data_IF_102930309289
#
_entry.id   IF_102930309289
#
_cell.length_a   1.000
_cell.length_b   1.000
_cell.length_c   1.000
_cell.angle_alpha   90.00
_cell.angle_beta   90.00
_cell.angle_gamma   90.00
#
_symmetry.space_group_name_H-M   'P 1'
#
loop_
_entity.id
_entity.type
_entity.pdbx_description
1 polymer ?
#
# COMPACT_ATOMS: atom_id res chain seq x y z
N UNK A 1 24.71 9.30 8.07
CA UNK A 1 24.88 9.90 7.08
C UNK A 1 25.26 11.46 6.83
N UNK A 2 26.17 11.97 5.03
CA UNK A 2 26.43 13.02 4.89
C UNK A 2 26.58 13.35 3.76
N UNK A 3 26.43 14.88 3.12
CA UNK A 3 26.45 14.98 1.78
C UNK A 3 27.88 16.13 1.61
N UNK A 4 28.09 15.64 0.68
CA UNK A 4 29.25 17.13 0.43
C UNK A 4 28.56 18.07 -0.53
N UNK A 5 29.47 19.06 -0.49
CA UNK A 5 29.26 20.31 -0.45
C UNK A 5 29.06 20.56 -2.21
N UNK A 6 27.59 20.91 -2.62
CA UNK A 6 27.70 20.63 -4.06
C UNK A 6 26.81 19.57 -4.84
N UNK A 7 26.81 18.49 -3.81
CA UNK A 7 26.35 16.64 -4.22
C UNK A 7 24.98 16.29 -3.78
N UNK A 8 24.28 16.05 -4.65
CA UNK A 8 22.80 15.47 -4.38
C UNK A 8 22.75 14.02 -3.66
N UNK A 9 24.21 13.58 -3.36
CA UNK A 9 24.56 12.39 -3.08
C UNK A 9 25.14 11.96 -1.64
N UNK A 10 24.53 11.47 -1.05
CA UNK A 10 24.15 11.08 0.36
C UNK A 10 25.54 10.14 0.92
N UNK A 11 26.28 10.36 1.41
CA UNK A 11 27.96 9.27 1.84
C UNK A 11 27.81 8.56 3.53
N UNK A 12 27.38 7.36 3.53
CA UNK A 12 27.36 6.71 4.59
C UNK A 12 28.65 7.11 5.49
N UNK A 13 28.61 7.54 6.78
CA UNK A 13 30.10 6.98 7.78
C UNK A 13 29.62 6.58 9.16
N UNK A 14 30.03 5.84 9.32
CA UNK A 14 29.70 4.28 9.91
C UNK A 14 30.82 4.31 11.21
N UNK A 15 31.15 4.60 12.60
CA UNK A 15 31.46 4.18 13.71
C UNK A 15 31.32 3.22 14.72
N UNK A 16 32.27 2.42 15.18
CA UNK A 16 32.28 1.57 16.30
C UNK A 16 32.61 2.26 17.22
N UNK A 17 32.10 1.72 18.24
CA UNK A 17 32.45 2.43 19.83
C UNK A 17 33.09 1.31 20.63
N UNK A 18 34.10 1.28 21.33
CA UNK A 18 34.86 -0.07 21.79
C UNK A 18 35.73 0.67 22.92
N UNK A 19 35.68 0.10 24.31
CA UNK A 19 36.57 0.26 25.38
C UNK A 19 36.78 2.04 25.26
N UNK A 20 35.51 2.71 25.13
CA UNK A 20 35.41 4.15 25.43
C UNK A 20 36.46 4.93 24.30
N UNK A 21 36.37 4.24 23.18
CA UNK A 21 36.99 4.96 22.08
C UNK A 21 36.26 4.48 20.91
N UNK A 22 35.48 5.33 19.86
CA UNK A 22 35.05 5.89 18.49
C UNK A 22 36.11 5.59 17.37
N UNK A 23 36.00 4.24 16.70
CA UNK A 23 36.64 4.32 15.45
C UNK A 23 35.78 4.60 14.45
N UNK A 24 36.41 5.23 13.11
CA UNK A 24 35.67 5.73 12.27
C UNK A 24 35.68 3.79 11.70
N UNK A 25 34.66 3.58 10.77
CA UNK A 25 34.72 2.39 9.96
C UNK A 25 34.68 2.69 8.24
N UNK A 26 35.56 1.81 7.51
CA UNK A 26 35.28 2.16 6.44
C UNK A 26 34.18 1.70 5.52
N UNK A 27 33.87 2.72 4.93
CA UNK A 27 32.72 2.07 3.92
C UNK A 27 32.02 3.43 3.04
N UNK A 28 32.89 2.65 1.51
CA UNK A 28 32.26 3.23 0.31
C UNK A 28 30.86 3.19 -0.59
N UNK A 29 30.33 3.60 0.24
CA UNK A 29 28.57 3.92 -0.56
C UNK A 29 27.90 5.01 -0.22
N UNK A 30 27.50 5.79 -1.72
CA UNK A 30 26.48 6.70 -1.75
C UNK A 30 25.63 5.64 -1.39
N UNK A 31 24.12 6.40 -1.05
CA UNK A 31 22.96 6.12 -0.74
C UNK A 31 21.73 7.40 -0.89
N UNK A 32 20.29 6.42 -1.57
CA UNK A 32 19.51 7.90 -1.34
C UNK A 32 18.83 7.30 0.05
N UNK A 33 18.67 6.11 0.90
CA UNK A 33 18.26 5.90 2.23
C UNK A 33 18.66 5.15 2.55
N UNK A 34 18.59 4.73 3.94
CA UNK A 34 18.91 3.14 4.66
C UNK A 34 18.04 3.16 6.04
N UNK A 35 18.51 1.65 6.06
CA UNK A 35 17.57 1.37 7.13
C UNK A 35 18.46 0.43 7.92
N UNK A 36 18.41 0.14 9.49
CA UNK A 36 18.81 -0.72 9.92
C UNK A 36 18.01 -1.68 10.62
N UNK A 37 17.92 -3.22 10.29
CA UNK A 37 17.33 -4.75 10.70
C UNK A 37 18.06 -5.89 11.00
N UNK A 38 17.88 -6.49 11.67
CA UNK A 38 18.27 -8.34 11.24
C UNK A 38 17.31 -8.89 10.30
N UNK A 39 18.14 -8.54 9.11
CA UNK A 39 17.07 -8.94 7.54
C UNK A 39 17.37 -10.52 7.28
N UNK A 40 18.67 -10.98 7.89
CA UNK A 40 18.89 -12.45 8.19
C UNK A 40 18.69 -13.61 9.00
N UNK A 41 18.29 -12.68 10.48
CA UNK A 41 17.57 -13.59 10.90
C UNK A 41 18.83 -13.66 11.73
N UNK A 42 20.01 -13.68 12.09
CA UNK A 42 20.97 -14.08 12.82
C UNK A 42 21.40 -13.65 14.23
N UNK A 43 20.56 -12.16 14.85
CA UNK A 43 20.64 -11.61 15.66
C UNK A 43 21.37 -10.59 15.70
N UNK A 44 21.76 -9.85 14.71
CA UNK A 44 22.59 -8.79 14.46
C UNK A 44 21.99 -8.05 13.31
N UNK A 45 21.82 -6.82 13.56
CA UNK A 45 21.47 -5.94 12.63
C UNK A 45 22.02 -5.33 11.24
N UNK A 46 21.91 -5.68 10.08
CA UNK A 46 22.48 -5.03 9.01
C UNK A 46 22.16 -3.66 8.53
N UNK A 47 22.57 -3.21 7.81
CA UNK A 47 22.41 -1.66 7.41
C UNK A 47 21.93 -1.99 5.67
N UNK A 48 20.68 -1.81 5.02
CA UNK A 48 19.80 -1.77 3.95
C UNK A 48 20.12 -0.14 3.48
N UNK A 49 21.36 -0.29 2.37
CA UNK A 49 21.45 1.14 1.20
C UNK A 49 20.04 1.03 0.37
N UNK A 50 19.51 1.93 0.42
CA UNK A 50 18.80 2.09 -1.12
C UNK A 50 19.41 3.13 -1.86
N UNK A 51 19.42 3.17 -3.01
CA UNK A 51 20.04 3.80 -4.09
C UNK A 51 19.24 3.96 -4.99
N UNK A 52 18.76 5.68 -5.56
CA UNK A 52 18.10 5.39 -6.75
C UNK A 52 18.84 5.74 -8.05
N UNK A 53 18.33 5.14 -9.28
CA UNK A 53 18.73 5.74 -10.48
C UNK A 53 19.55 7.06 -10.67
N UNK A 54 20.92 6.64 -10.99
CA UNK A 54 21.82 7.78 -11.62
C UNK A 54 21.99 7.38 -12.97
N UNK A 55 23.05 8.73 -13.75
CA UNK A 55 23.54 8.55 -14.61
C UNK A 55 24.95 7.52 -14.18
N UNK A 56 25.44 7.29 -12.95
CA UNK A 56 26.62 6.80 -12.68
C UNK A 56 26.37 6.03 -11.98
N UNK A 57 24.99 5.70 -11.49
CA UNK A 57 24.69 4.75 -10.65
C UNK A 57 23.22 3.83 -10.71
N UNK A 58 23.12 2.47 -11.19
CA UNK A 58 21.99 1.48 -10.92
C UNK A 58 21.63 1.88 -9.66
N UNK A 59 20.04 1.74 -9.88
CA UNK A 59 19.02 1.57 -9.00
C UNK A 59 19.30 0.50 -7.87
N UNK A 60 19.53 0.39 -6.78
CA UNK A 60 19.89 -0.82 -6.14
C UNK A 60 19.80 -0.68 -4.34
N UNK A 61 19.60 -1.90 -4.05
CA UNK A 61 19.03 -2.38 -2.40
C UNK A 61 20.54 -2.60 -2.40
N UNK A 62 21.21 -2.25 -1.38
CA UNK A 62 22.36 -3.14 -0.77
C UNK A 62 22.53 -3.18 0.61
N UNK A 63 22.34 -4.48 1.54
CA UNK A 63 22.56 -5.21 2.69
C UNK A 63 24.09 -5.23 2.98
N UNK A 64 24.59 -4.04 3.63
CA UNK A 64 26.02 -4.15 4.09
C UNK A 64 25.63 -5.04 5.91
N UNK A 65 26.94 -5.73 6.06
CA UNK A 65 27.37 -6.44 7.30
C UNK A 65 28.33 -6.19 7.74
N UNK A 66 28.48 -5.64 9.52
CA UNK A 66 29.79 -5.98 9.93
C UNK A 66 30.72 -6.94 10.01
N UNK A 67 32.10 -6.67 9.92
CA UNK A 67 33.04 -7.77 10.11
C UNK A 67 34.13 -6.88 10.96
N UNK A 68 33.76 -7.81 12.15
CA UNK A 68 34.78 -7.32 13.22
C UNK A 68 36.50 -7.49 12.87
N UNK A 69 36.96 -8.65 12.43
CA UNK A 69 38.14 -9.34 11.15
C UNK A 69 38.85 -7.75 10.97
N UNK A 70 37.90 -7.39 9.84
CA UNK A 70 37.91 -6.03 8.99
C UNK A 70 37.85 -4.62 9.67
N UNK A 71 37.17 -4.73 10.94
CA UNK A 71 36.64 -3.55 11.32
C UNK A 71 36.26 -2.07 10.10
N UNK A 72 35.21 -2.84 9.57
CA UNK A 72 34.53 -2.69 8.24
C UNK A 72 32.92 -2.87 8.38
N UNK A 73 32.16 -2.14 7.24
CA UNK A 73 31.04 -2.67 7.03
C UNK A 73 31.41 -2.68 5.53
N UNK A 74 30.70 -4.21 4.95
CA UNK A 74 30.96 -4.75 3.63
C UNK A 74 30.00 -5.07 3.01
N UNK A 75 28.99 -5.22 1.65
CA UNK A 75 28.41 -5.70 0.72
C UNK A 75 28.60 -6.98 1.12
N UNK A 76 26.94 -7.45 1.10
CA UNK A 76 26.51 -8.98 1.79
C UNK A 76 26.09 -9.86 0.70
N UNK A 77 25.17 -8.53 0.27
CA UNK A 77 24.59 -8.86 -0.90
C UNK A 77 23.47 -7.50 -1.57
N UNK A 78 23.41 -7.65 -3.10
CA UNK A 78 22.93 -6.43 -3.38
C UNK A 78 22.01 -7.28 -4.71
N UNK A 79 20.79 -6.36 -5.07
CA UNK A 79 19.83 -6.24 -5.72
C UNK A 79 19.30 -5.49 -6.37
N UNK A 80 18.51 -5.51 -7.77
CA UNK A 80 18.37 -4.29 -8.96
C UNK A 80 16.71 -3.54 -7.79
N UNK A 81 17.16 -2.41 -8.32
CA UNK A 81 15.40 -2.10 -8.02
C UNK A 81 15.19 -1.58 -8.93
N UNK A 82 13.61 -0.83 -9.52
CA UNK A 82 13.09 -0.16 -10.56
C UNK A 82 13.69 1.38 -10.93
N UNK A 83 14.65 1.23 -12.11
CA UNK A 83 15.44 2.55 -12.12
C UNK A 83 14.08 3.70 -12.15
N UNK A 84 13.02 3.84 -12.68
CA UNK A 84 11.85 4.89 -12.61
C UNK A 84 11.51 5.53 -11.96
N UNK A 85 11.75 4.81 -10.75
CA UNK A 85 11.59 5.25 -9.54
C UNK A 85 12.51 7.04 -8.92
N UNK A 86 11.96 7.65 -8.69
CA UNK A 86 12.88 9.27 -8.72
C UNK A 86 12.74 9.52 -7.79
N UNK A 87 11.93 9.13 -6.59
CA UNK A 87 11.79 9.47 -5.06
C UNK A 87 10.96 8.34 -4.29
N UNK A 88 11.44 8.40 -3.23
CA UNK A 88 10.58 7.23 -1.73
C UNK A 88 9.46 8.01 -1.76
N UNK A 89 8.58 7.32 -1.32
CA UNK A 89 6.95 7.65 -0.70
C UNK A 89 6.80 7.63 0.55
N UNK A 90 7.14 6.05 1.02
CA UNK A 90 7.60 5.39 2.28
C UNK A 90 7.97 4.45 2.16
N UNK A 91 8.73 3.69 3.35
CA UNK A 91 9.94 3.19 3.48
C UNK A 91 9.46 2.08 4.96
N UNK A 92 8.85 1.04 4.96
CA UNK A 92 8.58 0.56 6.10
C UNK A 92 9.76 -0.94 6.35
N UNK A 93 9.71 -1.19 7.16
CA UNK A 93 10.33 -2.33 7.98
C UNK A 93 9.63 -2.56 8.83
N UNK A 94 9.38 -4.11 8.38
CA UNK A 94 8.00 -4.82 9.02
C UNK A 94 7.94 -6.45 9.00
N UNK A 95 7.73 -7.42 9.60
CA UNK A 95 8.06 -8.69 9.60
C UNK A 95 6.62 -9.17 8.21
N UNK A 96 7.69 -10.20 7.68
CA UNK A 96 6.29 -11.16 6.79
C UNK A 96 5.94 -12.27 7.25
N UNK A 97 4.79 -12.72 7.40
CA UNK A 97 4.20 -13.76 7.32
C UNK A 97 5.12 -15.19 8.37
N UNK A 98 6.14 -15.20 7.72
CA UNK A 98 7.05 -16.19 8.14
C UNK A 98 7.63 -15.66 9.60
N UNK A 99 7.50 -13.96 9.86
CA UNK A 99 8.28 -13.38 11.37
C UNK A 99 9.72 -12.94 10.20
N UNK A 100 10.54 -13.41 9.46
CA UNK A 100 11.13 -12.58 8.90
C UNK A 100 11.05 -10.94 8.42
N UNK A 101 12.22 -9.99 8.63
CA UNK A 101 12.54 -8.69 8.55
C UNK A 101 12.06 -8.67 6.77
N UNK A 102 11.63 -7.60 6.58
CA UNK A 102 11.69 -7.46 4.96
C UNK A 102 11.32 -5.71 4.76
N UNK A 103 11.73 -5.57 3.98
CA UNK A 103 11.63 -3.24 3.58
C UNK A 103 10.15 -3.38 2.23
N UNK A 104 9.74 -2.95 2.77
CA UNK A 104 8.77 -2.49 2.10
C UNK A 104 8.77 -1.26 1.74
N UNK A 105 9.10 -0.75 0.32
CA UNK A 105 9.24 0.41 -0.75
C UNK A 105 8.26 0.70 -1.37
N UNK A 106 7.77 1.72 -1.24
CA UNK A 106 6.92 2.45 -1.95
C UNK A 106 7.72 4.14 -2.51
N UNK A 107 7.75 3.16 -4.06
CA UNK A 107 8.54 4.45 -3.93
C UNK A 107 7.68 4.99 -6.01
N UNK A 108 7.78 6.44 -5.77
CA UNK A 108 7.11 6.71 -6.87
C UNK A 108 7.93 7.62 -8.73
N UNK A 109 7.42 7.14 -9.62
CA UNK A 109 7.73 7.35 -10.71
C UNK A 109 7.49 8.89 -10.94
N UNK A 110 7.98 9.75 -12.36
CA UNK A 110 7.62 10.90 -13.05
C UNK A 110 6.44 11.41 -12.88
N UNK A 111 5.43 10.70 -13.49
CA UNK A 111 4.27 10.75 -13.53
C UNK A 111 3.30 10.63 -12.13
N UNK A 112 4.04 10.90 -10.71
CA UNK A 112 3.48 10.45 -9.62
C UNK A 112 2.67 9.45 -9.05
N UNK A 113 2.30 8.32 -10.15
CA UNK A 113 2.48 6.96 -9.81
C UNK A 113 3.18 6.45 -8.93
N UNK A 114 2.36 5.81 -8.24
CA UNK A 114 3.17 4.57 -6.97
C UNK A 114 3.39 3.39 -7.55
N UNK A 115 4.78 2.72 -6.70
CA UNK A 115 4.83 1.19 -6.70
C UNK A 115 5.71 0.61 -5.92
N UNK A 116 4.97 -0.56 -5.57
CA UNK A 116 5.75 -0.81 -4.38
C UNK A 116 7.10 -1.64 -4.69
N UNK A 117 8.08 -1.29 -3.86
CA UNK A 117 8.95 -3.09 -4.09
C UNK A 117 9.04 -3.34 -2.87
N UNK A 118 9.73 -4.91 -2.82
CA UNK A 118 9.79 -5.78 -1.73
C UNK A 118 11.25 -6.34 -1.63
N UNK A 119 12.08 -5.91 -0.41
CA UNK A 119 13.32 -6.19 -0.54
C UNK A 119 13.54 -7.02 1.08
N UNK A 120 14.25 -8.43 0.93
CA UNK A 120 14.10 -9.31 1.63
C UNK A 120 15.65 -10.00 1.56
N UNK A 121 16.18 -10.73 2.41
CA UNK A 121 17.31 -11.63 2.21
C UNK A 121 17.01 -13.24 2.16
N UNK A 122 16.92 -13.53 0.86
CA UNK A 122 17.28 -15.14 1.05
C UNK A 122 18.03 -15.98 1.93
N UNK A 123 17.53 -16.73 2.68
CA UNK A 123 18.48 -17.09 4.01
C UNK A 123 19.06 -18.34 3.23
N UNK A 124 18.63 -18.88 2.34
CA UNK A 124 18.55 -20.74 1.83
C UNK A 124 19.86 -19.71 0.46
N UNK A 125 19.90 -19.28 0.02
CA UNK A 125 20.52 -18.63 -1.27
C UNK A 125 21.32 -18.02 -0.87
N UNK A 126 21.69 -17.13 0.46
CA UNK A 126 21.77 -16.08 0.64
C UNK A 126 21.92 -14.36 -0.20
N UNK A 127 21.07 -14.88 -1.00
CA UNK A 127 21.00 -13.60 -2.02
C UNK A 127 19.89 -12.51 -1.73
N UNK A 128 20.12 -11.26 -1.72
CA UNK A 128 18.63 -10.54 -1.68
C UNK A 128 17.69 -10.48 -2.88
N UNK A 129 16.84 -10.61 -2.81
CA UNK A 129 15.53 -10.78 -3.65
C UNK A 129 14.58 -9.18 -3.10
N UNK A 130 13.96 -9.12 -4.91
CA UNK A 130 13.39 -8.00 -5.11
C UNK A 130 12.02 -8.83 -5.92
N UNK A 131 11.13 -9.43 -5.67
CA UNK A 131 10.42 -10.22 -6.47
C UNK A 131 9.09 -9.36 -7.26
N UNK A 132 8.66 -8.45 -6.73
CA UNK A 132 8.03 -7.50 -7.54
C UNK A 132 8.43 -6.58 -8.45
N UNK A 133 9.54 -6.67 -8.70
CA UNK A 133 10.15 -6.39 -9.83
C UNK A 133 10.94 -6.92 -11.21
N UNK A 134 10.42 -6.63 -12.09
CA UNK A 134 11.02 -7.55 -13.36
C UNK A 134 11.00 -6.08 -14.45
N UNK A 135 12.49 -6.59 -14.80
CA UNK A 135 12.37 -5.29 -16.01
C UNK A 135 11.33 -5.42 -17.11
N UNK A 136 10.94 -5.91 -17.23
CA UNK A 136 10.06 -6.44 -18.27
C UNK A 136 8.68 -5.92 -18.50
N UNK A 137 8.74 -6.42 -17.50
CA UNK A 137 6.75 -6.46 -16.78
C UNK A 137 6.60 -5.04 -15.99
N UNK A 138 4.92 -5.34 -15.63
CA UNK A 138 4.94 -3.65 -15.14
C UNK A 138 4.52 -5.03 -14.24
N UNK A 139 4.90 -3.77 -13.23
CA UNK A 139 4.69 -3.87 -11.53
C UNK A 139 3.10 -4.31 -11.32
N UNK A 140 2.58 -4.98 -10.75
CA UNK A 140 1.18 -5.05 -10.28
C UNK A 140 0.82 -4.07 -9.23
N UNK A 141 1.54 -3.89 -8.24
CA UNK A 141 0.95 -2.95 -7.57
C UNK A 141 1.43 -1.17 -7.89
N UNK A 142 1.69 -0.65 -9.09
CA UNK A 142 1.88 0.52 -9.72
C UNK A 142 0.14 0.71 -9.86
N UNK A 143 0.15 2.02 -9.28
CA UNK A 143 -1.06 2.74 -8.92
C UNK A 143 -0.80 4.23 -9.20
N UNK A 144 -2.18 5.09 -9.90
CA UNK A 144 -2.13 6.27 -9.54
C UNK A 144 -3.02 6.87 -8.33
N UNK A 145 -3.60 6.33 -7.30
CA UNK A 145 -4.41 6.52 -6.11
C UNK A 145 -2.55 6.96 -5.39
N UNK A 146 -3.28 7.48 -4.25
CA UNK A 146 -2.30 8.08 -3.28
C UNK A 146 -2.44 7.10 -2.45
N UNK A 147 -2.23 5.82 -2.19
CA UNK A 147 -2.53 4.45 -1.38
C UNK A 147 -1.11 4.23 -1.10
N UNK A 148 -0.50 3.90 0.17
CA UNK A 148 0.66 3.60 0.66
C UNK A 148 0.38 2.11 1.00
N UNK A 149 1.59 1.28 1.26
CA UNK A 149 1.96 0.44 1.90
C UNK A 149 1.04 0.47 3.71
N UNK A 150 0.63 -0.48 4.52
CA UNK A 150 0.08 0.33 5.53
C UNK A 150 -0.29 -1.15 6.24
N UNK A 151 -0.40 -1.59 7.61
CA UNK A 151 -1.28 -2.22 8.37
C UNK A 151 -2.47 -2.08 8.62
N UNK A 152 -3.02 -2.67 7.92
CA UNK A 152 -4.86 -2.67 7.64
C UNK A 152 -5.68 -3.13 9.13
N UNK A 153 -5.11 -4.37 9.53
CA UNK A 153 -5.68 -5.16 10.39
C UNK A 153 -4.97 -5.31 11.73
N UNK A 154 -4.35 -4.30 11.90
CA UNK A 154 -2.93 -4.17 13.34
C UNK A 154 -2.53 -5.78 13.87
N UNK A 155 -2.28 -6.42 12.89
CA UNK A 155 -1.28 -7.58 13.15
C UNK A 155 0.25 -7.45 13.10
N UNK A 156 0.83 -6.44 13.44
CA UNK A 156 2.09 -5.42 12.59
C UNK A 156 2.68 -6.54 11.46
N UNK A 157 1.87 -6.88 10.35
CA UNK A 157 2.55 -7.25 9.31
C UNK A 157 1.68 -6.16 8.30
N UNK A 158 2.84 -5.43 7.66
CA UNK A 158 2.21 -4.47 6.69
C UNK A 158 2.08 -5.22 5.41
N UNK A 159 0.44 -4.98 4.87
CA UNK A 159 0.06 -4.84 3.60
C UNK A 159 0.20 -3.97 2.35
N UNK A 160 -0.05 -4.87 1.39
CA UNK A 160 0.48 -4.00 -0.10
C UNK A 160 -1.11 -3.70 -0.56
N UNK A 161 -1.38 -2.68 -1.01
CA UNK A 161 -2.50 -2.82 -1.79
C UNK A 161 -1.93 -2.86 -3.47
N UNK A 162 -2.87 -3.52 -4.34
CA UNK A 162 -3.04 -3.61 -5.52
C UNK A 162 -4.26 -2.91 -5.98
N UNK A 163 -4.24 -1.91 -6.85
CA UNK A 163 -4.99 -0.94 -7.03
C UNK A 163 -5.87 -1.57 -8.78
N UNK A 164 -6.99 -1.63 -8.75
CA UNK A 164 -7.98 -2.02 -9.82
C UNK A 164 -8.83 -1.16 -10.05
N UNK A 165 -9.35 -1.00 -11.22
CA UNK A 165 -10.99 -0.47 -11.83
C UNK A 165 -12.06 -1.59 -11.60
N UNK A 166 -13.05 -1.37 -11.02
CA UNK A 166 -13.85 -2.25 -11.24
C UNK A 166 -14.72 -2.57 -12.30
N UNK A 167 -15.37 -3.60 -12.70
CA UNK A 167 -16.00 -3.73 -13.96
C UNK A 167 -16.70 -2.46 -14.45
N UNK A 168 -17.10 -2.09 -15.89
CA UNK A 168 -18.02 -1.06 -16.34
C UNK A 168 -17.92 -1.57 -17.96
N UNK A 169 -19.16 -0.99 -18.59
CA UNK A 169 -19.50 -1.08 -19.55
C UNK A 169 -18.22 -0.04 -20.72
N UNK A 170 -18.65 -0.50 -22.02
CA UNK A 170 -17.52 0.41 -23.20
C UNK A 170 -18.07 2.04 -23.18
N UNK A 171 -19.43 2.07 -22.95
CA UNK A 171 -19.56 3.73 -23.06
C UNK A 171 -19.90 4.39 -21.80
N UNK A 172 -19.38 3.93 -20.55
CA UNK A 172 -19.96 4.72 -19.30
C UNK A 172 -18.43 5.67 -19.14
N UNK A 173 -18.66 6.67 -18.33
CA UNK A 173 -17.73 7.39 -17.75
C UNK A 173 -16.71 6.33 -17.14
N UNK A 174 -15.60 6.17 -17.02
CA UNK A 174 -14.95 5.21 -16.17
C UNK A 174 -14.15 6.19 -15.29
N UNK A 175 -14.41 7.36 -15.13
CA UNK A 175 -14.02 8.44 -13.67
C UNK A 175 -15.41 8.28 -12.33
N UNK A 176 -16.77 7.63 -13.11
CA UNK A 176 -17.95 7.14 -12.11
C UNK A 176 -17.63 6.37 -11.92
N UNK A 177 -16.53 5.41 -11.73
CA UNK A 177 -16.68 3.83 -12.00
C UNK A 177 -14.96 3.64 -10.40
N UNK A 178 -15.86 3.44 -9.44
CA UNK A 178 -15.24 2.85 -8.02
C UNK A 178 -13.79 1.97 -8.63
N UNK A 179 -12.31 2.64 -8.09
CA UNK A 179 -11.41 1.25 -7.78
C UNK A 179 -11.69 0.86 -6.75
N UNK A 180 -11.02 -0.65 -6.76
CA UNK A 180 -11.03 -1.53 -6.19
C UNK A 180 -9.51 -1.49 -5.61
N UNK A 181 -9.90 -1.73 -4.06
CA UNK A 181 -7.95 -1.87 -3.64
C UNK A 181 -7.99 -3.65 -2.88
N UNK A 182 -6.95 -4.02 -3.25
CA UNK A 182 -6.97 -5.48 -2.80
C UNK A 182 -5.82 -5.32 -2.11
N UNK A 183 -6.47 -5.56 -0.93
CA UNK A 183 -5.09 -5.59 0.53
C UNK A 183 -4.75 -6.90 0.27
N UNK A 184 -2.90 -7.17 0.37
CA UNK A 184 -2.58 -8.39 0.57
C UNK A 184 -1.18 -8.73 1.42
N UNK A 185 -0.65 -9.89 1.74
CA UNK A 185 0.61 -10.15 2.64
C UNK A 185 1.17 -10.81 1.69
N UNK A 186 2.36 -10.20 2.53
CA UNK A 186 3.68 -10.74 1.19
C UNK A 186 4.55 -12.50 2.10
N UNK A 187 4.54 -13.47 1.24
CA UNK A 187 5.27 -14.51 1.64
C UNK A 187 6.47 -14.80 0.63
N UNK A 188 7.36 -14.73 1.41
CA UNK A 188 8.98 -14.56 1.39
C UNK A 188 9.16 -15.97 0.84
N UNK A 189 8.72 -17.51 1.33
CA UNK A 189 8.87 -18.93 0.78
C UNK A 189 8.69 -19.14 -0.55
N UNK A 190 7.51 -18.36 -1.05
CA UNK A 190 6.73 -18.56 -2.29
C UNK A 190 6.38 -17.35 -3.16
N UNK A 191 7.20 -16.31 -2.77
CA UNK A 191 7.54 -15.07 -3.45
C UNK A 191 6.36 -14.53 -3.93
N UNK A 192 4.53 -14.77 -2.89
CA UNK A 192 3.50 -14.14 -3.43
C UNK A 192 2.83 -13.22 -2.53
N UNK A 193 2.09 -12.39 -3.21
CA UNK A 193 1.06 -11.34 -2.50
C UNK A 193 -0.28 -12.89 -2.88
N UNK A 194 -0.28 -12.99 -0.76
CA UNK A 194 -1.57 -13.53 -0.28
C UNK A 194 -2.69 -12.62 -0.48
N UNK A 195 -3.98 -12.41 -1.00
CA UNK A 195 -5.38 -11.70 -0.64
C UNK A 195 -5.94 -11.91 0.94
N UNK A 196 -6.15 -10.45 1.43
CA UNK A 196 -6.24 -10.51 2.56
C UNK A 196 -8.14 -9.66 2.49
N UNK A 197 -8.24 -8.67 1.83
CA UNK A 197 -9.23 -8.17 1.49
C UNK A 197 -9.47 -6.94 0.69
N UNK A 198 -10.56 -6.79 0.07
CA UNK A 198 -10.93 -5.94 -0.53
C UNK A 198 -11.78 -4.89 -0.19
N UNK A 199 -11.37 -3.21 -0.46
CA UNK A 199 -11.97 -2.02 0.19
C UNK A 199 -12.30 -1.37 -1.37
N UNK A 200 -13.07 -0.50 -1.45
CA UNK A 200 -13.73 0.17 -2.09
C UNK A 200 -13.77 1.89 -1.59
N UNK A 201 -12.88 2.61 -1.96
CA UNK A 201 -12.59 3.60 -1.24
C UNK A 201 -13.29 5.12 -2.21
N UNK A 202 -14.07 5.47 -1.14
CA UNK A 202 -14.65 7.19 -1.72
C UNK A 202 -13.46 7.81 -1.59
N UNK A 203 -12.89 8.19 -2.04
CA UNK A 203 -12.08 9.71 -1.82
C UNK A 203 -11.79 10.92 -1.62
N UNK A 204 -13.23 11.22 -2.16
CA UNK A 204 -13.79 12.57 -2.34
C UNK A 204 -14.55 12.67 -0.82
N UNK A 205 -15.19 11.51 -0.43
CA UNK A 205 -16.29 11.80 0.81
C UNK A 205 -15.23 11.22 1.82
N UNK A 206 -14.06 10.57 1.65
CA UNK A 206 -13.29 10.24 2.63
C UNK A 206 -13.17 8.94 3.27
N UNK A 207 -14.22 7.73 3.09
CA UNK A 207 -14.65 6.76 3.75
C UNK A 207 -14.48 5.68 2.53
N UNK A 208 -14.52 4.17 3.60
CA UNK A 208 -14.06 3.22 2.18
C UNK A 208 -15.01 2.23 2.86
N UNK A 209 -15.33 1.48 2.11
CA UNK A 209 -16.59 -0.07 2.14
C UNK A 209 -15.52 -1.51 2.16
N UNK A 210 -15.30 -1.91 3.07
CA UNK A 210 -14.97 -3.61 3.14
C UNK A 210 -15.83 -4.73 2.38
N UNK A 211 -14.86 -5.21 1.33
CA UNK A 211 -16.19 -5.78 0.77
C UNK A 211 -16.02 -7.29 1.56
N UNK A 212 -17.14 -7.42 1.42
CA UNK A 212 -17.93 -8.82 2.44
C UNK A 212 -17.09 -9.88 1.80
N UNK A 213 -16.72 -11.24 2.55
CA UNK A 213 -16.02 -11.97 2.16
C UNK A 213 -16.99 -12.86 1.18
N UNK A 214 -18.29 -12.98 1.70
CA UNK A 214 -19.60 -13.66 1.01
C UNK A 214 -19.85 -13.12 -0.82
N UNK A 215 -19.25 -12.35 -0.93
CA UNK A 215 -19.26 -11.58 -2.08
C UNK A 215 -17.66 -11.83 -3.16
N UNK A 216 -17.07 -12.47 -2.39
CA UNK A 216 -15.71 -13.20 -3.15
C UNK A 216 -16.01 -14.15 -4.49
N UNK A 217 -17.34 -14.91 -4.27
CA UNK A 217 -17.21 -15.36 -5.93
C UNK A 217 -18.14 -14.65 -6.84
N UNK A 218 -18.92 -13.55 -6.35
CA UNK A 218 -19.76 -12.71 -6.79
C UNK A 218 -19.23 -11.81 -7.62
N UNK A 219 -20.12 -11.49 -8.75
CA UNK A 219 -19.66 -9.94 -9.87
C UNK A 219 -20.25 -8.82 -9.30
N UNK A 220 -19.50 -8.14 -8.97
CA UNK A 220 -19.76 -6.70 -9.03
C UNK A 220 -19.36 -5.70 -9.21
N UNK A 221 -20.01 -4.70 -9.11
CA UNK A 221 -19.43 -2.98 -9.34
C UNK A 221 -20.43 -1.95 -8.41
N UNK A 222 -19.19 -0.81 -8.88
CA UNK A 222 -19.90 0.16 -7.84
C UNK A 222 -19.52 1.71 -8.65
N UNK A 223 -20.88 2.73 -8.40
CA UNK A 223 -20.44 3.66 -9.10
C UNK A 223 -20.53 5.01 -8.31
N UNK A 224 -19.81 5.94 -8.32
CA UNK A 224 -19.61 7.28 -7.97
C UNK A 224 -19.95 8.54 -8.39
N UNK A 225 -21.34 9.02 -7.59
CA UNK A 225 -21.58 10.44 -8.21
C UNK A 225 -21.54 11.03 -7.07
N UNK A 226 -20.86 12.40 -7.76
CA UNK A 226 -20.03 12.83 -7.01
C UNK A 226 -20.67 14.27 -6.49
N UNK A 227 -21.77 14.59 -7.34
CA UNK A 227 -23.11 15.21 -7.39
C UNK A 227 -23.79 15.03 -6.03
N UNK A 228 -24.56 13.71 -5.68
CA UNK A 228 -24.87 12.96 -4.75
C UNK A 228 -23.97 12.84 -3.74
N UNK A 229 -23.12 12.91 -3.80
CA UNK A 229 -22.05 12.11 -3.00
C UNK A 229 -22.44 10.75 -2.23
N UNK A 230 -22.83 9.74 -3.63
CA UNK A 230 -23.10 8.96 -3.45
C UNK A 230 -22.22 7.61 -3.78
N UNK A 231 -22.25 6.59 -2.91
CA UNK A 231 -21.81 5.12 -3.74
C UNK A 231 -22.49 4.01 -3.77
N UNK A 232 -22.79 3.84 -4.97
CA UNK A 232 -23.85 2.69 -5.42
C UNK A 232 -23.28 1.48 -5.74
N UNK A 233 -23.64 0.51 -4.96
CA UNK A 233 -23.26 -0.84 -5.16
C UNK A 233 -24.37 -1.74 -6.40
N UNK A 234 -23.69 -2.55 -7.17
CA UNK A 234 -24.45 -3.08 -8.04
C UNK A 234 -23.93 -4.60 -7.96
N UNK A 235 -25.32 -5.53 -8.59
CA UNK A 235 -24.62 -6.67 -9.28
C UNK A 235 -23.76 -6.22 -10.69
N UNK A 236 -23.04 -7.35 -11.43
CA UNK A 236 -22.12 -7.36 -12.54
C UNK A 236 -22.28 -8.41 -13.02
N UNK A 237 -23.18 -8.76 -14.44
CA UNK A 237 -23.60 -9.41 -15.24
C UNK A 237 -23.18 -9.32 -16.17
N UNK A 238 -21.78 -10.68 -16.59
CA UNK A 238 -21.33 -10.57 -17.80
C UNK A 238 -21.00 -9.36 -18.62
N UNK A 239 -21.41 -8.30 -18.65
CA UNK A 239 -20.78 -7.30 -19.16
C UNK A 239 -21.72 -5.78 -19.04
N UNK A 240 -23.18 -5.84 -18.18
CA UNK A 240 -23.94 -5.55 -18.01
C UNK A 240 -24.17 -4.85 -16.45
N UNK A 241 -24.73 -3.76 -16.78
CA UNK A 241 -24.82 -3.02 -15.07
C UNK A 241 -26.23 -3.79 -14.35
N UNK A 242 -26.07 -5.00 -13.35
CA UNK A 242 -27.79 -5.57 -12.95
C UNK A 242 -28.23 -4.53 -11.94
N UNK A 243 -28.34 -5.24 -11.05
CA UNK A 243 -29.77 -4.64 -10.04
C UNK A 243 -28.99 -3.58 -8.74
N UNK A 244 -28.97 -2.92 -8.54
CA UNK A 244 -29.20 -1.97 -7.61
C UNK A 244 -28.85 -3.08 -5.90
N UNK A 245 -27.72 -2.91 -5.22
CA UNK A 245 -27.59 -4.04 -4.19
C UNK A 245 -27.95 -3.01 -3.26
N UNK A 246 -27.22 -1.72 -2.83
CA UNK A 246 -27.49 -0.85 -1.83
C UNK A 246 -26.82 0.35 -2.17
N UNK A 247 -27.16 2.17 -1.45
CA UNK A 247 -26.30 2.67 -1.87
C UNK A 247 -26.04 3.54 -0.30
N UNK A 248 -24.76 3.98 -0.15
CA UNK A 248 -24.00 4.81 0.69
C UNK A 248 -23.92 6.42 0.38
N UNK A 249 -24.73 7.04 0.92
CA UNK A 249 -24.45 8.79 0.82
C UNK A 249 -23.46 9.44 1.55
N UNK A 250 -22.92 10.35 1.78
CA UNK A 250 -22.54 11.65 2.68
C UNK A 250 -22.99 12.36 2.65
N UNK A 251 -24.04 12.75 3.89
CA UNK A 251 -24.79 13.98 3.40
C UNK A 251 -24.03 15.32 4.28
N UNK A 252 -24.22 16.26 3.95
CA UNK A 252 -23.78 17.25 5.16
C UNK A 252 -25.03 17.21 6.03
N UNK A 253 -24.09 17.88 7.30
CA UNK A 253 -24.91 17.35 8.26
C UNK A 253 -26.11 18.74 8.67
N UNK A 254 -26.34 19.34 7.69
CA UNK A 254 -27.31 20.59 7.58
C UNK A 254 -28.52 19.97 7.07
N UNK A 255 -27.91 18.99 6.02
CA UNK A 255 -29.07 18.45 4.95
C UNK A 255 -29.78 17.33 5.80
N UNK A 256 -28.62 16.66 6.40
CA UNK A 256 -29.28 15.81 7.52
C UNK A 256 -30.10 15.98 8.45
N UNK A 257 -29.67 16.76 9.19
CA UNK A 257 -30.57 17.26 10.47
C UNK A 257 -31.76 18.01 10.26
N UNK A 258 -32.37 18.33 8.79
CA UNK A 258 -33.52 18.82 8.49
C UNK A 258 -34.37 18.15 7.74
N UNK A 259 -34.30 16.80 7.87
CA UNK A 259 -34.59 15.74 7.06
C UNK A 259 -34.82 15.70 5.21
N UNK A 260 -33.50 16.48 4.83
CA UNK A 260 -33.81 16.96 3.15
C UNK A 260 -32.92 15.91 2.71
N UNK A 261 -33.69 14.97 2.07
CA UNK A 261 -33.74 14.04 1.45
C UNK A 261 -32.93 12.52 2.24
N UNK A 262 -33.26 12.79 3.43
CA UNK A 262 -32.28 11.60 4.32
C UNK A 262 -33.42 11.01 4.72
N UNK A 263 -34.80 11.22 5.03
CA UNK A 263 -35.80 10.17 5.51
C UNK A 263 -35.85 8.08 4.97
N UNK A 264 -35.55 8.16 4.16
CA UNK A 264 -35.11 7.58 3.46
C UNK A 264 -34.14 6.69 4.14
N UNK A 265 -32.97 6.85 4.85
CA UNK A 265 -31.64 6.54 4.67
C UNK A 265 -31.61 5.72 6.21
N UNK A 266 -30.56 4.88 6.44
CA UNK A 266 -30.27 4.34 8.23
C UNK A 266 -28.74 4.99 8.13
N UNK A 267 -28.30 5.60 9.54
CA UNK A 267 -27.31 5.99 9.85
C UNK A 267 -25.97 5.17 9.98
N UNK A 268 -25.26 5.62 9.60
CA UNK A 268 -23.52 4.34 9.72
C UNK A 268 -23.14 5.21 10.86
N UNK A 269 -22.42 6.26 10.42
CA UNK A 269 -21.79 7.04 11.29
C UNK A 269 -22.06 9.27 11.23
N UNK A 270 -21.79 9.57 11.87
CA UNK A 270 -21.91 11.44 12.13
C UNK A 270 -20.76 11.54 12.62
N UNK A 271 -20.19 12.83 11.89
CA UNK A 271 -19.50 13.67 12.61
C UNK A 271 -19.88 15.07 12.27
N UNK A 272 -18.72 15.91 13.20
CA UNK A 272 -19.31 17.60 12.95
C UNK A 272 -19.97 18.48 11.66
N UNK A 273 -19.57 17.51 10.19
CA UNK A 273 -20.01 17.87 8.94
C UNK A 273 -20.66 17.66 8.11
N UNK A 274 -20.47 15.99 8.57
CA UNK A 274 -21.05 14.99 7.61
C UNK A 274 -21.66 13.58 8.26
N UNK A 275 -23.39 13.44 7.48
CA UNK A 275 -23.88 12.32 8.13
C UNK A 275 -23.53 11.17 6.79
N UNK A 276 -22.91 10.31 7.24
CA UNK A 276 -22.92 8.93 6.19
C UNK A 276 -24.34 7.44 6.70
N UNK A 277 -25.11 7.91 5.81
CA UNK A 277 -26.30 6.88 5.56
C UNK A 277 -26.17 6.10 4.67
N UNK A 278 -26.97 4.81 4.43
CA UNK A 278 -27.57 3.59 3.66
C UNK A 278 -28.69 3.68 3.74
N UNK A 279 -29.24 3.27 2.08
CA UNK A 279 -30.49 3.09 1.67
C UNK A 279 -30.55 1.96 0.87
N UNK A 280 -31.77 1.65 -0.02
CA UNK A 280 -31.85 0.76 -0.92
C UNK A 280 -31.55 -0.80 -1.14
N UNK A 281 -31.80 -1.11 0.44
CA UNK A 281 -30.86 -2.51 0.35
C UNK A 281 -31.88 -3.65 -0.39
N UNK A 282 -31.58 -4.17 -1.13
CA UNK A 282 -31.99 -5.18 -1.75
C UNK A 282 -31.76 -6.80 -1.29
N UNK A 283 -32.40 -7.25 -0.74
CA UNK A 283 -32.19 -8.40 -0.11
C UNK A 283 -32.69 -9.55 -0.97
N UNK A 284 -33.08 -9.50 -2.53
CA UNK A 284 -33.42 -10.39 -3.77
C UNK A 284 -32.08 -10.46 -4.63
N UNK A 285 -30.89 -10.19 -4.26
CA UNK A 285 -29.93 -9.73 -5.30
C UNK A 285 -28.92 -11.50 -4.38
N UNK A 286 -28.30 -11.55 -5.35
CA UNK A 286 -26.94 -12.62 -4.76
C UNK A 286 -25.79 -12.35 -4.08
N UNK A 287 -25.79 -10.78 -4.34
CA UNK A 287 -25.15 -10.01 -3.13
C UNK A 287 -25.79 -9.49 -2.19
N UNK A 288 -26.60 -10.01 -1.57
CA UNK A 288 -27.38 -9.61 -0.04
C UNK A 288 -26.68 -9.36 1.20
N UNK A 289 -27.09 -8.10 1.59
CA UNK A 289 -25.97 -7.60 2.48
C UNK A 289 -26.62 -7.29 4.13
N UNK A 290 -26.93 -7.61 5.14
CA UNK A 290 -27.55 -7.02 6.31
C UNK A 290 -27.37 -5.68 6.35
N UNK A 291 -28.24 -4.85 7.27
CA UNK A 291 -27.84 -3.60 7.54
C UNK A 291 -26.29 -3.67 8.65
N UNK A 292 -26.34 -4.86 9.57
CA UNK A 292 -25.60 -5.05 10.87
C UNK A 292 -23.86 -4.87 9.99
N UNK A 293 -23.85 -5.98 8.91
CA UNK A 293 -22.89 -6.03 7.99
C UNK A 293 -22.42 -4.50 6.99
N UNK A 294 -23.31 -4.03 6.44
CA UNK A 294 -23.04 -2.45 5.92
C UNK A 294 -22.31 -1.92 7.16
N UNK A 295 -22.95 -1.54 8.14
CA UNK A 295 -22.42 -0.66 9.30
C UNK A 295 -20.65 -0.93 9.57
N UNK A 296 -20.53 -2.51 9.61
CA UNK A 296 -19.33 -2.95 10.44
C UNK A 296 -18.36 -2.67 9.00
N UNK A 297 -18.75 -3.03 7.76
CA UNK A 297 -18.06 -2.70 6.45
C UNK A 297 -17.68 -1.04 6.11
N UNK A 298 -18.24 -0.43 6.60
CA UNK A 298 -18.08 0.93 6.34
C UNK A 298 -16.59 1.45 7.26
N UNK A 299 -16.08 2.38 6.54
CA UNK A 299 -14.65 2.65 7.76
C UNK A 299 -14.21 4.78 7.00
N UNK A 300 -13.87 5.23 8.31
CA UNK A 300 -13.20 6.45 7.92
C UNK A 300 -12.15 6.28 7.00
N UNK A 301 -11.85 7.30 6.34
CA UNK A 301 -10.16 7.09 6.09
C UNK A 301 -9.30 8.15 6.74
N UNK A 302 -8.39 7.73 7.12
CA UNK A 302 -7.35 8.38 8.17
C UNK A 302 -6.55 9.23 6.90
N UNK A 303 -5.81 10.33 7.05
CA UNK A 303 -5.69 11.23 6.59
C UNK A 303 -4.13 11.31 5.83
N UNK A 304 -3.78 9.86 6.86
CA UNK A 304 -2.65 9.11 6.07
C UNK A 304 -2.84 8.15 4.83
N UNK A 305 -3.94 7.81 4.47
CA UNK A 305 -3.97 7.02 3.36
C UNK A 305 -5.45 7.75 1.99
N UNK A 306 -4.98 9.04 2.20
CA UNK A 306 -5.26 9.86 1.50
C UNK A 306 -4.27 10.39 0.17
#
# INVERSE_FOLDING_TARGET
>A
GYTTYNSSINNLACHSYSNGKTNRLTVESSYSSFYCSDFDSDGVNEVMLLSLYTTENDATANMLVYSEERNCLYSKASVKMDPNITRFKNITVTAAENGQNVLIVDGCFANDDTVTQIIYFNTELSVLRNPLFKEKDKNITQRSADIICTDINNDSVTEIPVVDKLPSTSDEDKSAVADKISWNSFYPQSEILNHLSDQIPDYQNGYSFTVPESWADGTYTVRLDSEKRAMSFFEWDSDNLGQKVFEIRAFKLEQWDVGEDSDAYTLIYKNESTAYAFADVNEETSLSISEDDIKTAFSLMTVNNI
#
